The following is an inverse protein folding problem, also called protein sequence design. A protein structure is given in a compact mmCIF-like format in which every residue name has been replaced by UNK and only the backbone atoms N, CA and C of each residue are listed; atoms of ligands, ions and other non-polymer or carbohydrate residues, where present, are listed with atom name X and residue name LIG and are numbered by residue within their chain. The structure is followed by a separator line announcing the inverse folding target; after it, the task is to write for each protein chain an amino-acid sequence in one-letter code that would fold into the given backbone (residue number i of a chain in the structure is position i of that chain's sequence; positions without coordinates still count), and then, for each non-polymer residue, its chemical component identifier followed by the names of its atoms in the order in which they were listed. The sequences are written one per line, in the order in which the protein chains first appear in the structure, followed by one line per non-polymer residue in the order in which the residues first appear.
data_IF_175487429456
#
_entry.id   IF_175487429456
#
_cell.length_a   1.000
_cell.length_b   1.000
_cell.length_c   1.000
_cell.angle_alpha   90.00
_cell.angle_beta   90.00
_cell.angle_gamma   90.00
#
_symmetry.space_group_name_H-M   'P 1'
#
loop_
_entity.id
_entity.type
_entity.pdbx_description
1 polymer ?
#
# COMPACT_ATOMS: atom_id res chain seq x y z
N UNK A 1 -8.39 2.14 3.67
CA UNK A 1 -9.05 3.02 4.07
C UNK A 1 -9.23 3.15 5.26
N UNK A 2 -9.89 2.03 6.60
CA UNK A 2 -9.71 1.96 7.70
C UNK A 2 -8.80 2.15 8.44
N UNK A 3 -7.59 1.73 7.97
CA UNK A 3 -6.27 2.06 8.68
C UNK A 3 -5.89 3.39 9.01
N UNK A 4 -5.84 3.75 7.47
CA UNK A 4 -5.95 5.37 7.35
C UNK A 4 -6.99 6.29 8.24
N UNK A 5 -8.13 5.98 8.25
CA UNK A 5 -9.09 6.43 9.29
C UNK A 5 -8.50 5.94 10.81
N UNK A 6 -8.05 5.21 10.91
CA UNK A 6 -7.53 4.77 12.44
C UNK A 6 -6.76 5.79 13.02
N UNK A 7 -5.63 5.49 11.81
CA UNK A 7 -4.16 6.46 12.23
C UNK A 7 -4.70 7.96 11.92
N UNK A 8 -5.74 8.53 11.67
CA UNK A 8 -6.06 10.16 11.30
C UNK A 8 -6.51 10.24 12.69
N UNK A 9 -7.84 9.53 13.01
CA UNK A 9 -8.20 9.38 14.19
C UNK A 9 -6.97 9.33 15.57
N UNK A 10 -5.71 8.80 15.30
CA UNK A 10 -4.84 9.15 16.47
C UNK A 10 -3.89 10.33 16.24
N UNK A 11 -4.29 11.13 15.14
CA UNK A 11 -3.60 12.65 15.16
C UNK A 11 -2.48 12.18 13.68
N UNK A 12 -2.46 11.23 13.26
CA UNK A 12 -0.81 10.98 12.56
C UNK A 12 -1.33 11.64 10.76
N UNK A 13 -0.16 12.34 10.62
CA UNK A 13 -0.41 12.89 9.49
C UNK A 13 -0.50 11.65 8.20
N UNK A 14 0.01 11.81 7.03
CA UNK A 14 -0.67 10.34 6.44
C UNK A 14 0.08 10.19 4.48
N UNK A 15 0.33 9.61 4.32
CA UNK A 15 0.93 9.72 2.35
C UNK A 15 0.18 8.25 1.96
N UNK A 16 -0.83 8.49 1.40
CA UNK A 16 -1.65 7.20 0.46
C UNK A 16 -1.08 6.66 -0.77
N UNK A 17 -1.07 5.57 -1.00
CA UNK A 17 -0.68 5.03 -2.37
C UNK A 17 -1.94 4.27 -2.74
N UNK A 18 -2.22 4.68 -4.13
CA UNK A 18 -3.71 4.08 -4.46
C UNK A 18 -3.55 3.58 -6.16
N UNK A 19 -4.32 2.87 -6.85
CA UNK A 19 -3.77 2.77 -8.05
C UNK A 19 -5.37 2.36 -8.80
N UNK A 20 -5.82 3.29 -9.18
CA UNK A 20 -7.21 3.06 -9.56
C UNK A 20 -7.65 1.78 -11.11
N UNK A 21 -6.34 1.96 -11.53
CA UNK A 21 -6.55 0.70 -12.96
C UNK A 21 -7.33 -0.71 -12.22
N UNK A 22 -6.11 -0.94 -11.28
CA UNK A 22 -6.33 -2.51 -10.60
C UNK A 22 -7.66 -2.54 -9.87
N UNK A 23 -7.83 -1.49 -9.27
CA UNK A 23 -8.65 -1.29 -7.98
C UNK A 23 -10.47 -1.13 -9.03
N UNK A 24 -10.05 -0.98 -9.98
CA UNK A 24 -11.83 -1.14 -11.08
C UNK A 24 -11.78 -2.56 -11.45
N UNK A 25 -10.78 -3.04 -11.30
CA UNK A 25 -11.30 -4.80 -11.81
C UNK A 25 -11.96 -5.45 -10.40
N UNK A 26 -12.06 -4.89 -9.12
CA UNK A 26 -12.91 -5.69 -8.15
C UNK A 26 -14.29 -5.60 -8.35
N UNK A 27 -14.33 -6.35 -7.39
CA UNK A 27 -16.33 -6.65 -7.39
C UNK A 27 -16.64 -5.66 -6.59
N UNK A 28 -15.93 -4.78 -5.75
CA UNK A 28 -16.23 -3.72 -5.10
C UNK A 28 -15.95 -2.97 -5.64
N UNK A 29 -15.46 -2.25 -7.05
CA UNK A 29 -14.93 -0.89 -7.65
C UNK A 29 -13.72 -0.38 -6.85
N UNK A 30 -12.87 0.41 -7.62
CA UNK A 30 -12.39 1.59 -7.24
C UNK A 30 -13.61 2.36 -6.13
N UNK A 31 -13.20 1.94 -4.51
CA UNK A 31 -14.20 2.78 -4.34
C UNK A 31 -14.76 4.14 -4.82
N UNK A 32 -15.71 4.65 -4.72
CA UNK A 32 -16.02 5.84 -5.58
C UNK A 32 -15.12 7.01 -5.13
N UNK A 33 -14.46 7.16 -4.27
CA UNK A 33 -13.73 7.98 -3.93
C UNK A 33 -12.32 7.61 -4.64
N UNK A 34 -11.81 8.18 -5.40
CA UNK A 34 -10.44 8.70 -6.52
C UNK A 34 -9.64 8.44 -5.00
N UNK A 35 -7.94 8.85 -5.35
CA UNK A 35 -7.28 9.39 -4.56
C UNK A 35 -7.48 10.88 -3.47
N UNK A 36 -8.18 11.91 -4.39
CA UNK A 36 -8.84 12.91 -3.32
C UNK A 36 -9.56 12.64 -2.70
N UNK A 37 -10.40 11.88 -3.35
CA UNK A 37 -11.64 11.55 -2.05
C UNK A 37 -11.74 11.26 -0.99
N UNK A 38 -10.74 9.93 -1.32
CA UNK A 38 -10.12 9.98 0.50
C UNK A 38 -9.09 10.68 1.14
N UNK A 39 -8.13 11.65 0.46
CA UNK A 39 -7.64 12.54 1.26
C UNK A 39 -8.87 13.56 2.08
N UNK A 40 -9.75 14.20 0.94
CA UNK A 40 -10.87 15.17 1.38
C UNK A 40 -11.34 14.32 2.55
N UNK A 41 -11.91 13.23 2.65
CA UNK A 41 -12.55 12.74 3.60
C UNK A 41 -11.68 12.17 4.84
N UNK A 42 -9.86 12.22 4.92
CA UNK A 42 -9.50 12.07 5.71
C UNK A 42 -8.91 13.23 6.40
N UNK A 43 -8.61 14.60 5.68
CA UNK A 43 -8.08 15.73 5.98
C UNK A 43 -9.46 16.22 6.47
N UNK A 44 -10.40 15.91 6.81
CA UNK A 44 -11.91 16.46 7.57
C UNK A 44 -11.09 16.46 8.98
N UNK A 45 -10.43 15.38 9.37
CA UNK A 45 -10.17 14.94 11.03
C UNK A 45 -9.09 15.73 11.62
N UNK A 46 -8.72 17.02 10.74
CA UNK A 46 -7.69 18.08 11.14
C UNK A 46 -6.71 17.73 11.47
N UNK A 47 -5.37 16.84 10.44
CA UNK A 47 -4.72 16.09 10.55
C UNK A 47 -4.09 16.24 8.41
N UNK A 48 -2.72 16.47 8.63
CA UNK A 48 -2.57 16.52 7.03
C UNK A 48 -2.28 15.12 5.98
N UNK A 49 -3.12 15.57 4.80
CA UNK A 49 -3.50 14.15 4.11
C UNK A 49 -2.82 14.37 2.39
N UNK A 50 -2.21 13.62 2.16
CA UNK A 50 -1.89 13.65 0.45
C UNK A 50 -1.80 12.08 -0.14
N UNK A 51 -2.23 11.99 -1.36
CA UNK A 51 -2.07 10.22 -1.86
C UNK A 51 -1.20 10.74 -3.23
N UNK A 52 -0.65 9.70 -3.79
CA UNK A 52 -0.04 9.44 -5.08
C UNK A 52 -1.01 8.37 -6.01
N UNK A 53 -1.18 8.03 -7.07
CA UNK A 53 -1.51 6.97 -7.35
C UNK A 53 -0.35 6.52 -8.44
N UNK A 54 0.12 5.34 -7.81
CA UNK A 54 0.79 5.04 -8.25
C UNK A 54 1.09 3.02 -8.46
N UNK A 55 1.29 2.50 -9.88
CA UNK A 55 1.56 1.56 -9.68
C UNK A 55 2.77 0.70 -9.07
N UNK A 56 2.81 -0.54 -8.21
CA UNK A 56 4.10 -0.94 -7.59
C UNK A 56 4.60 -2.15 -8.61
N UNK A 57 3.93 -2.68 -9.70
CA UNK A 57 5.24 -3.11 -10.76
C UNK A 57 6.22 -3.32 -11.26
N UNK A 58 6.62 -2.12 -11.02
CA UNK A 58 7.95 -1.96 -11.29
C UNK A 58 9.48 -1.63 -10.60
N UNK A 59 10.15 -1.84 -10.54
CA UNK A 59 11.21 -1.66 -9.99
C UNK A 59 11.56 -0.25 -8.85
N UNK A 60 11.49 0.96 -9.70
CA UNK A 60 11.08 1.78 -9.67
C UNK A 60 10.21 2.88 -8.88
N UNK A 61 8.94 2.57 -8.69
CA UNK A 61 7.93 3.09 -8.25
C UNK A 61 7.84 2.88 -6.16
N UNK A 62 8.33 2.07 -5.77
CA UNK A 62 8.28 1.89 -4.12
C UNK A 62 9.43 2.39 -3.89
N UNK A 63 10.57 3.01 -4.47
CA UNK A 63 11.23 3.94 -4.19
C UNK A 63 11.06 5.28 -3.80
N UNK A 64 10.09 5.96 -5.70
CA UNK A 64 9.33 7.07 -5.54
C UNK A 64 8.08 7.51 -4.56
N UNK A 65 7.54 6.20 -4.08
CA UNK A 65 6.13 6.33 -2.97
C UNK A 65 7.27 6.85 -1.82
N UNK A 66 8.03 6.06 -1.10
CA UNK A 66 8.86 6.30 0.14
C UNK A 66 9.32 7.98 -0.35
N UNK A 67 10.09 8.54 -1.30
CA UNK A 67 10.96 9.29 -1.14
C UNK A 67 9.81 10.52 -1.41
N UNK A 68 8.48 10.71 -1.92
CA UNK A 68 7.66 11.80 -1.67
C UNK A 68 6.94 11.91 -0.85
N UNK A 69 6.80 10.67 0.01
CA UNK A 69 6.06 10.88 1.35
C UNK A 69 7.25 11.22 2.08
N UNK A 70 8.08 11.57 2.43
CA UNK A 70 9.40 11.77 3.11
C UNK A 70 9.65 12.98 3.06
N UNK A 71 9.72 13.45 1.46
CA UNK A 71 9.61 15.09 0.93
C UNK A 71 8.56 16.02 1.52
N UNK A 72 7.48 15.32 1.25
CA UNK A 72 6.33 16.32 1.63
C UNK A 72 6.18 16.41 3.35
N UNK A 73 6.43 15.08 3.93
CA UNK A 73 6.11 15.32 5.73
C UNK A 73 7.23 15.52 6.19
N UNK A 74 8.18 15.88 5.67
CA UNK A 74 10.00 15.75 6.64
C UNK A 74 10.54 14.13 6.47
N UNK A 75 9.34 13.18 7.15
CA UNK A 75 9.89 12.33 7.41
C UNK A 75 8.78 11.37 7.62
N UNK A 76 8.75 10.12 7.45
CA UNK A 76 7.91 8.77 7.49
C UNK A 76 8.01 8.08 8.65
N UNK A 77 7.83 7.81 9.98
CA UNK A 77 7.73 7.10 11.28
C UNK A 77 7.25 5.40 10.95
N UNK A 78 6.18 5.29 10.08
CA UNK A 78 4.99 4.21 9.83
C UNK A 78 4.89 3.92 8.33
N UNK A 79 5.45 2.94 8.33
CA UNK A 79 4.66 2.33 6.85
C UNK A 79 4.03 1.43 7.17
N UNK A 80 3.36 1.35 6.00
CA UNK A 80 1.60 -0.13 6.02
C UNK A 80 2.06 -0.37 4.72
N UNK A 81 2.22 -1.77 4.46
CA UNK A 81 2.10 -2.52 3.17
C UNK A 81 0.99 -3.13 3.07
N UNK A 82 -0.06 -2.38 2.81
CA UNK A 82 -1.65 -3.24 2.42
C UNK A 82 -1.79 -3.84 1.20
N UNK A 83 -1.34 -3.07 0.26
CA UNK A 83 -1.49 -3.68 -1.18
C UNK A 83 -1.49 -4.84 -1.19
N UNK A 84 -2.32 -5.63 -2.47
CA UNK A 84 -1.73 -6.87 -2.59
C UNK A 84 -2.73 -6.90 -3.65
N UNK A 85 -2.39 -7.91 -5.14
CA UNK A 85 -2.75 -8.40 -6.31
C UNK A 85 -3.22 -9.39 -6.24
N UNK A 86 -4.39 -10.06 -6.40
CA UNK A 86 -5.33 -10.71 -6.28
C UNK A 86 -6.48 -10.83 -7.14
N UNK A 87 -5.59 -12.25 -8.83
CA UNK A 87 -6.68 -12.29 -9.30
C UNK A 87 -7.34 -14.28 -9.19
N UNK A 88 -8.57 -14.24 -9.83
CA UNK A 88 -8.41 -15.41 -9.59
C UNK A 88 -7.91 -16.25 -10.85
N UNK A 89 -7.47 -17.45 -10.34
CA UNK A 89 -6.41 -18.26 -11.10
C UNK A 89 -7.20 -20.06 -11.10
N UNK A 90 -6.82 -20.30 -12.20
CA UNK A 90 -7.34 -21.79 -11.96
C UNK A 90 -6.00 -22.58 -12.07
N UNK A 91 -5.81 -23.60 -11.46
CA UNK A 91 -4.29 -24.63 -10.99
C UNK A 91 -4.43 -25.25 -12.65
N UNK A 92 -5.53 -25.56 -13.38
CA UNK A 92 -5.38 -26.17 -14.26
C UNK A 92 -4.79 -25.86 -15.65
N UNK A 93 -4.92 -24.39 -15.98
CA UNK A 93 -4.19 -23.38 -16.48
C UNK A 93 -3.41 -22.49 -16.08
N UNK A 94 -2.65 -22.73 -15.81
CA UNK A 94 -1.45 -21.65 -14.83
C UNK A 94 -0.86 -20.38 -15.58
N UNK A 95 -0.79 -19.32 -15.51
CA UNK A 95 -0.43 -18.19 -16.29
C UNK A 95 0.67 -17.69 -15.81
N UNK A 96 1.82 -17.67 -16.18
CA UNK A 96 2.95 -17.38 -15.89
C UNK A 96 3.12 -15.51 -15.89
N UNK A 97 2.43 -14.62 -16.55
CA UNK A 97 2.50 -13.18 -16.48
C UNK A 97 1.78 -12.97 -14.96
N UNK A 98 0.70 -13.57 -14.93
CA UNK A 98 0.11 -13.07 -13.62
C UNK A 98 0.86 -13.91 -12.23
N UNK A 99 1.34 -15.09 -12.21
CA UNK A 99 2.28 -15.57 -11.33
C UNK A 99 3.57 -14.36 -10.95
N UNK A 100 4.23 -13.91 -12.14
CA UNK A 100 5.42 -13.02 -11.77
C UNK A 100 4.57 -11.55 -11.47
N UNK A 101 3.48 -11.09 -11.75
CA UNK A 101 2.58 -9.90 -11.57
C UNK A 101 2.46 -10.47 -9.85
N UNK A 102 1.94 -11.27 -8.94
CA UNK A 102 1.44 -11.60 -7.61
C UNK A 102 3.36 -11.68 -6.88
N UNK A 103 4.31 -11.97 -7.40
CA UNK A 103 5.53 -12.20 -6.64
C UNK A 103 6.19 -10.72 -7.18
N UNK A 104 5.36 -9.77 -7.80
CA UNK A 104 6.00 -8.66 -8.03
C UNK A 104 5.87 -7.83 -7.43
N UNK A 105 4.51 -7.79 -7.24
CA UNK A 105 3.47 -6.69 -6.48
C UNK A 105 3.13 -7.33 -4.76
N UNK A 106 3.21 -8.59 -4.39
CA UNK A 106 2.95 -8.68 -3.16
C UNK A 106 4.50 -9.10 -2.33
N UNK A 107 5.80 -9.33 -3.13
CA UNK A 107 6.69 -9.97 -2.62
C UNK A 107 8.29 -8.95 -2.38
N UNK A 108 7.89 -8.91 -3.87
CA UNK A 108 9.34 -7.70 -4.48
C UNK A 108 9.18 -6.53 -4.05
N UNK A 109 7.62 -5.79 -4.05
CA UNK A 109 7.39 -4.58 -4.32
C UNK A 109 7.05 -4.36 -2.20
N UNK A 110 6.80 -5.19 -1.47
CA UNK A 110 6.98 -4.93 -0.20
C UNK A 110 8.35 -4.71 0.40
N UNK A 111 9.49 -5.25 -0.20
CA UNK A 111 10.85 -5.83 0.25
C UNK A 111 11.44 -4.03 -0.11
N UNK A 112 11.21 -3.65 -1.65
CA UNK A 112 11.74 -2.77 -1.85
C UNK A 112 11.21 -1.51 -0.86
N UNK A 113 9.97 -1.27 -1.18
CA UNK A 113 9.27 -0.62 0.05
C UNK A 113 10.38 -0.25 1.58
N UNK A 114 10.30 -1.59 2.01
CA UNK A 114 10.76 -1.88 3.43
C UNK A 114 12.66 -0.91 3.17
N UNK A 115 12.88 -1.63 2.57
CA UNK A 115 14.34 -1.07 1.66
C UNK A 115 14.39 0.30 2.03
N UNK A 116 13.58 0.88 1.09
CA UNK A 116 14.34 2.44 1.31
C UNK A 116 13.53 3.58 2.37
N UNK A 117 11.70 2.64 3.21
CA UNK A 117 11.76 3.44 4.38
C UNK A 117 12.82 3.13 5.30
N UNK A 118 13.54 1.75 5.53
CA UNK A 118 14.69 1.66 6.37
C UNK A 118 15.75 2.70 5.91
N UNK A 119 16.30 2.90 4.72
CA UNK A 119 17.67 3.42 4.15
C UNK A 119 17.28 5.35 4.40
N UNK A 120 15.90 5.63 4.54
CA UNK A 120 15.67 7.08 4.57
C UNK A 120 15.11 7.52 6.46
N UNK A 121 15.24 6.37 7.14
CA UNK A 121 14.77 6.55 8.55
C UNK A 121 16.04 7.21 8.99
N UNK A 122 15.95 8.46 9.85
CA UNK A 122 17.34 9.25 10.42
C UNK A 122 17.56 8.88 11.75
N UNK A 123 17.33 7.48 11.78
CA UNK A 123 18.10 6.94 13.30
C UNK A 123 17.09 7.20 14.29
N UNK A 124 16.15 7.95 14.14
CA UNK A 124 15.45 8.61 15.43
C UNK A 124 14.68 7.45 16.05
N UNK A 125 14.18 7.86 17.23
CA UNK A 125 13.29 6.55 17.92
C UNK A 125 12.16 6.47 17.43
N UNK A 126 11.71 5.53 17.01
CA UNK A 126 10.47 5.17 16.42
C UNK A 126 10.78 3.74 15.18
N UNK A 127 10.41 4.41 14.21
CA UNK A 127 10.02 3.56 12.72
C UNK A 127 9.40 2.34 13.04
N UNK A 128 8.33 1.89 12.15
CA UNK A 128 7.66 0.86 12.50
C UNK A 128 7.07 0.64 10.69
N UNK A 129 7.88 -1.05 10.40
CA UNK A 129 6.99 -1.95 9.29
C UNK A 129 5.92 -2.56 9.64
N UNK A 130 4.76 -2.41 9.19
CA UNK A 130 3.66 -3.19 9.05
C UNK A 130 3.16 -3.83 8.10
N UNK A 131 3.51 -4.91 7.79
CA UNK A 131 3.05 -6.12 6.31
C UNK A 131 1.84 -6.72 6.72
N UNK A 132 0.97 -6.33 5.83
CA UNK A 132 -0.38 -7.11 5.84
C UNK A 132 -0.09 -8.58 5.46
N UNK A 133 -0.39 -9.62 5.42
CA UNK A 133 -0.10 -11.17 5.21
C UNK A 133 -1.87 -11.59 5.35
N UNK A 134 -1.97 -12.83 4.56
CA UNK A 134 -3.18 -13.88 4.38
C UNK A 134 -3.04 -14.88 6.05
N UNK A 135 -4.14 -14.89 6.12
CA UNK A 135 -3.92 -16.15 7.86
C UNK A 135 -3.38 -17.34 6.92
N UNK A 136 -3.47 -17.57 6.00
CA UNK A 136 -3.23 -19.10 5.25
C UNK A 136 -2.28 -20.06 5.66
N UNK A 137 -1.84 -19.54 7.05
CA UNK A 137 -0.80 -20.26 7.80
C UNK A 137 -2.18 -21.01 9.24
N UNK A 138 -3.03 -20.42 8.87
CA UNK A 138 -4.39 -20.72 9.98
C UNK A 138 -5.50 -22.06 9.52
N UNK A 139 -4.92 -22.34 7.86
CA UNK A 139 -6.18 -23.60 6.78
C UNK A 139 -5.98 -22.97 5.39
N UNK A 140 -6.66 -23.92 4.55
CA UNK A 140 -6.54 -23.36 3.01
C UNK A 140 -8.09 -22.89 3.13
N UNK A 141 -7.86 -22.19 1.97
CA UNK A 141 -9.18 -21.26 2.11
C UNK A 141 -10.71 -22.28 2.09
N UNK A 142 -11.83 -21.71 2.05
CA UNK A 142 -13.16 -22.65 1.86
C UNK A 142 -13.13 -22.86 0.15
N UNK A 143 -13.60 -23.84 -0.15
CA UNK A 143 -13.81 -24.09 -1.92
C UNK A 143 -15.19 -23.79 -1.83
#
# INVERSE_FOLDING_TARGET
MAIARRLASMGADRFLQSYAPYDRLKPRGANEQNGDGMVSELTATGVRGESIELELSEPGPPAKLVTSATEMHGHADILVINHAYDVAESLNEPNIEQIDMHLTINVSAPSLLAKEFARRHDCRQGGRIVKMTSGQHLGPMPS
#
